data_IF_135740267761
#
_entry.id   IF_135740267761
#
_cell.length_a   1.000
_cell.length_b   1.000
_cell.length_c   1.000
_cell.angle_alpha   90.00
_cell.angle_beta   90.00
_cell.angle_gamma   90.00
#
_symmetry.space_group_name_H-M   'P 1'
#
loop_
_entity.id
_entity.type
_entity.pdbx_description
1 polymer ?
#
# COMPACT_ATOMS: atom_id res chain seq x y z
N UNK A 1 7.42 6.93 -15.89
CA UNK A 1 7.25 6.03 -16.26
C UNK A 1 6.52 4.21 -16.77
N UNK A 2 7.03 3.52 -15.28
CA UNK A 2 6.41 2.21 -15.33
C UNK A 2 5.08 1.66 -14.56
N UNK A 3 4.15 2.87 -14.23
CA UNK A 3 3.25 2.68 -13.64
C UNK A 3 1.97 2.66 -15.46
N UNK A 4 2.63 3.05 -16.15
CA UNK A 4 1.80 3.44 -17.75
C UNK A 4 2.19 2.09 -18.49
N UNK A 5 2.98 1.51 -18.15
CA UNK A 5 2.87 0.17 -19.03
C UNK A 5 1.94 -1.07 -19.16
N UNK A 6 1.10 -1.26 -17.80
CA UNK A 6 0.65 -2.21 -18.53
C UNK A 6 -0.87 -1.95 -19.03
N UNK A 7 -1.53 -0.93 -18.43
CA UNK A 7 -2.18 -0.43 -19.56
C UNK A 7 -1.71 0.07 -20.86
N UNK A 8 -0.94 0.81 -21.78
CA UNK A 8 -0.10 0.65 -23.05
C UNK A 8 -0.07 -0.69 -23.67
N UNK A 9 0.18 -1.55 -22.72
CA UNK A 9 0.15 -2.80 -23.49
C UNK A 9 -1.06 -3.50 -24.19
N UNK A 10 -1.79 -3.64 -22.77
CA UNK A 10 -3.59 -3.94 -23.12
C UNK A 10 -4.16 -2.86 -24.23
N UNK A 11 -3.58 -1.73 -24.11
CA UNK A 11 -4.24 -0.94 -25.66
C UNK A 11 -3.83 -1.26 -26.96
N UNK A 12 -2.46 -1.62 -26.88
CA UNK A 12 -1.48 -2.23 -27.72
C UNK A 12 -2.19 -3.47 -28.47
N UNK A 13 -2.62 -4.30 -27.08
CA UNK A 13 -3.44 -5.37 -27.68
C UNK A 13 -4.43 -5.65 -28.54
N UNK A 14 -5.49 -4.35 -28.17
CA UNK A 14 -6.20 -3.69 -28.86
C UNK A 14 -6.15 -3.34 -30.25
N UNK A 15 -5.21 -3.57 -30.81
CA UNK A 15 -4.55 -2.87 -32.44
C UNK A 15 -4.75 -1.29 -32.46
N UNK A 16 -4.59 -0.96 -31.22
CA UNK A 16 -4.46 1.12 -31.09
C UNK A 16 -3.03 0.96 -30.87
N UNK A 17 -2.52 2.10 -31.58
CA UNK A 17 -1.19 2.93 -31.65
C UNK A 17 -1.47 4.01 -30.34
N UNK A 18 -0.54 3.37 -29.09
CA UNK A 18 -0.39 3.69 -28.05
C UNK A 18 0.91 4.84 -27.90
N UNK A 19 0.48 6.07 -27.09
CA UNK A 19 1.87 6.83 -27.11
C UNK A 19 1.53 7.06 -25.85
N UNK A 20 3.29 7.63 -25.19
CA UNK A 20 3.15 7.52 -23.64
C UNK A 20 4.13 8.72 -23.05
N UNK A 21 3.29 9.57 -23.04
CA UNK A 21 3.39 11.14 -22.51
C UNK A 21 3.56 11.04 -20.72
N UNK A 22 4.75 10.23 -19.93
CA UNK A 22 4.49 10.99 -18.21
C UNK A 22 4.27 12.33 -18.15
N UNK A 23 3.44 12.60 -16.87
CA UNK A 23 3.24 14.32 -16.87
C UNK A 23 4.13 14.06 -15.30
N UNK A 24 4.16 13.03 -14.63
CA UNK A 24 4.01 12.71 -13.44
C UNK A 24 5.09 11.40 -13.07
N UNK A 25 6.24 11.60 -12.26
CA UNK A 25 7.34 10.26 -11.77
C UNK A 25 6.67 10.20 -10.12
N UNK A 26 6.93 9.23 -10.00
CA UNK A 26 6.97 9.20 -8.27
C UNK A 26 8.67 8.37 -8.37
N UNK A 27 9.23 9.61 -7.02
CA UNK A 27 10.46 9.29 -6.70
C UNK A 27 10.24 8.84 -5.19
N UNK A 28 11.34 8.15 -4.75
CA UNK A 28 12.11 8.07 -3.27
C UNK A 28 11.81 9.24 -2.61
N UNK A 29 11.60 8.91 -1.34
CA UNK A 29 11.82 10.15 -0.09
C UNK A 29 13.18 10.54 -0.37
N UNK A 30 13.76 11.54 -0.64
CA UNK A 30 15.56 11.98 -0.63
C UNK A 30 15.71 11.81 0.91
N UNK A 31 15.17 12.11 2.09
CA UNK A 31 15.32 11.52 3.21
C UNK A 31 14.21 11.00 4.03
N UNK A 32 14.44 9.25 4.02
CA UNK A 32 13.22 8.80 4.58
C UNK A 32 13.08 8.75 5.92
N UNK A 33 13.92 9.22 6.64
CA UNK A 33 14.29 9.02 8.21
C UNK A 33 12.66 8.77 9.03
N UNK A 34 11.74 9.87 8.87
CA UNK A 34 10.21 9.61 9.50
C UNK A 34 9.79 7.95 8.96
N UNK A 35 10.01 7.62 8.17
CA UNK A 35 9.69 6.36 7.45
C UNK A 35 10.55 5.44 7.82
N UNK A 36 11.73 5.35 7.98
CA UNK A 36 12.59 4.26 8.58
C UNK A 36 12.57 4.30 10.10
N UNK A 37 12.03 5.62 10.69
CA UNK A 37 11.66 5.15 12.50
C UNK A 37 10.51 4.64 12.46
N UNK A 38 9.50 5.22 11.82
CA UNK A 38 7.68 4.13 12.23
C UNK A 38 8.12 2.87 11.57
N UNK A 39 9.23 1.96 10.62
CA UNK A 39 9.22 0.71 10.36
C UNK A 39 10.02 0.42 11.46
N UNK A 40 10.97 1.10 12.07
CA UNK A 40 11.82 0.49 13.18
C UNK A 40 10.67 0.21 14.66
N UNK A 41 9.82 1.02 14.77
CA UNK A 41 8.80 0.59 15.83
C UNK A 41 7.62 -0.30 15.12
N UNK A 42 7.57 -0.45 13.81
CA UNK A 42 6.85 -1.63 13.11
C UNK A 42 7.20 -2.78 13.77
N UNK A 43 8.69 -2.78 13.64
CA UNK A 43 9.28 -4.29 13.16
C UNK A 43 10.13 -4.17 14.81
N UNK A 44 9.48 -3.79 15.78
CA UNK A 44 10.16 -4.07 17.34
C UNK A 44 9.49 -4.97 17.35
N UNK A 45 9.64 -6.09 18.68
CA UNK A 45 9.18 -7.31 19.22
C UNK A 45 8.40 -6.66 19.71
N UNK A 46 7.76 -5.98 20.25
CA UNK A 46 6.67 -5.83 20.38
C UNK A 46 6.13 -4.53 19.57
N UNK A 47 4.87 -5.15 18.29
CA UNK A 47 4.78 -4.23 17.37
C UNK A 47 3.83 -2.65 18.10
N UNK A 48 4.40 -1.76 17.39
CA UNK A 48 3.97 -0.25 18.06
C UNK A 48 2.57 0.06 17.29
N UNK A 49 1.64 -0.60 16.46
CA UNK A 49 0.90 -0.36 15.93
C UNK A 49 -0.08 -1.86 15.65
N UNK A 50 -1.32 -1.47 15.56
CA UNK A 50 -2.34 -2.39 15.64
C UNK A 50 -2.67 -2.67 14.16
N UNK A 51 -2.66 -1.61 13.28
CA UNK A 51 -2.99 -1.45 11.62
C UNK A 51 -1.78 -1.01 11.15
N UNK A 52 -1.65 -1.22 10.46
CA UNK A 52 -0.85 -0.02 8.90
C UNK A 52 -1.93 -0.36 7.89
N UNK A 53 -2.01 1.40 7.26
CA UNK A 53 -2.78 1.56 5.70
C UNK A 53 -1.66 1.95 5.01
N UNK A 54 -1.46 1.46 3.82
CA UNK A 54 -1.31 1.85 2.66
C UNK A 54 -2.08 2.18 1.69
N UNK A 55 -1.88 3.78 1.24
CA UNK A 55 -2.78 4.72 0.36
C UNK A 55 -1.98 4.31 -1.10
N UNK A 56 -0.96 3.39 -1.62
CA UNK A 56 -0.84 3.34 -2.86
C UNK A 56 -0.18 2.33 -2.94
N UNK A 57 0.13 1.50 -4.05
CA UNK A 57 1.41 0.19 -4.27
C UNK A 57 3.11 0.83 -4.23
N UNK A 58 3.09 2.07 -4.34
CA UNK A 58 4.69 2.72 -3.97
C UNK A 58 4.93 2.99 -2.68
N UNK A 59 3.77 2.99 -1.99
CA UNK A 59 4.13 3.04 -0.40
C UNK A 59 4.35 2.02 -0.30
N UNK A 60 3.61 0.95 -0.26
CA UNK A 60 4.30 -0.72 -0.35
C UNK A 60 5.33 -1.09 -0.50
N UNK A 61 5.88 -0.69 -1.96
CA UNK A 61 7.38 -1.05 -2.26
C UNK A 61 8.67 -0.20 -1.53
N UNK A 62 8.40 1.58 -1.76
CA UNK A 62 8.71 1.89 -0.69
C UNK A 62 9.15 1.61 1.44
N UNK A 63 8.08 0.72 1.50
CA UNK A 63 7.97 0.47 3.04
C UNK A 63 9.06 -1.11 3.01
N UNK A 64 8.87 -2.02 1.70
CA UNK A 64 9.49 -3.01 1.69
C UNK A 64 10.68 -3.27 0.98
N UNK A 65 11.19 -2.44 0.50
CA UNK A 65 12.54 -1.83 0.18
C UNK A 65 13.31 -1.69 1.55
N UNK A 66 12.77 -1.44 2.96
CA UNK A 66 13.27 -1.44 4.42
C UNK A 66 12.92 -2.59 5.35
N UNK A 67 12.04 -3.16 4.66
CA UNK A 67 11.72 -4.17 6.04
C UNK A 67 11.76 -5.74 4.94
N UNK A 68 11.64 -7.01 5.11
CA UNK A 68 12.31 -8.26 4.60
C UNK A 68 10.72 -9.00 4.88
N UNK A 69 10.36 -8.67 5.89
CA UNK A 69 8.90 -9.40 6.54
C UNK A 69 7.99 -8.63 7.01
N UNK A 70 6.51 -8.52 7.01
CA UNK A 70 5.54 -8.21 7.43
C UNK A 70 5.33 -8.61 9.75
N UNK A 71 5.15 -7.77 10.20
CA UNK A 71 5.44 -8.38 11.56
C UNK A 71 4.30 -9.26 11.88
N UNK A 72 4.30 -9.97 12.28
CA UNK A 72 2.90 -11.15 12.71
C UNK A 72 2.06 -10.13 13.83
N UNK A 73 0.35 -9.82 13.43
CA UNK A 73 -0.39 -10.03 14.89
C UNK A 73 -0.75 -8.12 13.91
N UNK A 74 0.30 -7.39 13.34
CA UNK A 74 -0.18 -6.08 12.69
C UNK A 74 -0.96 -6.36 10.97
N UNK A 75 -2.31 -5.78 11.22
CA UNK A 75 -3.23 -5.67 10.47
C UNK A 75 -2.65 -4.76 9.06
N UNK A 76 -2.99 -5.37 8.21
CA UNK A 76 -2.51 -4.56 6.89
C UNK A 76 -3.72 -3.33 6.07
N UNK A 77 -4.10 -2.33 5.58
CA UNK A 77 -5.16 -2.21 5.29
C UNK A 77 -5.21 -1.47 3.47
N UNK A 78 -5.31 -1.82 2.83
CA UNK A 78 -5.01 -1.35 1.58
C UNK A 78 -6.28 -1.01 0.47
N UNK A 79 -6.33 0.66 -0.24
CA UNK A 79 -7.81 0.56 -1.18
C UNK A 79 -7.97 0.03 -2.17
N UNK A 80 -7.06 -0.51 -2.93
CA UNK A 80 -7.54 -1.18 -3.89
C UNK A 80 -6.31 -2.26 -4.94
N UNK A 81 -6.83 -2.96 -6.10
CA UNK A 81 -6.04 -4.41 -6.30
C UNK A 81 -4.84 -4.25 -6.35
N UNK A 82 -4.33 -2.96 -7.46
CA UNK A 82 -2.63 -2.74 -7.39
C UNK A 82 -1.94 -2.86 -5.87
N UNK A 83 -2.34 -2.64 -4.91
CA UNK A 83 -2.07 -2.17 -3.97
C UNK A 83 -1.68 -3.76 -2.78
N UNK A 84 -2.85 -4.51 -3.75
CA UNK A 84 -3.00 -5.80 -3.04
C UNK A 84 -1.98 -6.54 -3.89
N UNK A 85 -1.74 -6.38 -5.27
CA UNK A 85 -0.82 -6.72 -5.97
C UNK A 85 0.37 -7.26 -5.51
N UNK A 86 0.99 -5.24 -4.97
CA UNK A 86 2.13 -5.26 -4.68
C UNK A 86 2.19 -6.13 -3.06
N UNK A 87 1.25 -6.11 -2.40
CA UNK A 87 1.62 -6.63 -1.03
C UNK A 87 1.95 -8.42 -1.09
N UNK A 88 1.33 -9.00 -2.66
CA UNK A 88 1.34 -10.69 -3.14
C UNK A 88 2.96 -10.30 -3.71
N UNK A 89 3.40 -9.41 -3.97
CA UNK A 89 4.50 -9.81 -4.85
C UNK A 89 5.80 -8.80 -3.79
N UNK A 90 5.89 -8.84 -2.48
CA UNK A 90 6.39 -8.77 -1.24
C UNK A 90 6.18 -10.05 -0.45
N UNK A 91 5.22 -11.05 -0.96
CA UNK A 91 4.70 -12.37 -0.62
C UNK A 91 3.79 -11.96 1.12
N UNK A 92 2.89 -10.53 0.66
CA UNK A 92 1.99 -10.88 2.17
C UNK A 92 0.89 -11.23 1.22
N UNK A 93 0.47 -11.92 1.35
CA UNK A 93 -1.08 -12.69 0.88
C UNK A 93 -2.06 -13.10 2.09
N UNK A 94 -3.18 -12.72 2.02
CA UNK A 94 -4.54 -13.42 3.14
C UNK A 94 -3.95 -14.59 3.90
N UNK A 95 -2.79 -15.34 3.37
CA UNK A 95 -2.88 -16.55 4.24
C UNK A 95 -1.85 -16.33 4.97
N UNK A 96 -0.93 -15.22 4.82
CA UNK A 96 0.13 -14.57 5.72
C UNK A 96 0.05 -13.61 6.78
N UNK A 97 -0.96 -12.47 6.41
CA UNK A 97 -1.59 -11.33 7.08
C UNK A 97 -3.06 -11.38 6.87
N UNK A 98 -3.53 -10.47 7.80
CA UNK A 98 -4.63 -9.86 7.96
C UNK A 98 -4.77 -8.52 7.50
N UNK A 99 -5.47 -8.61 6.12
CA UNK A 99 -5.31 -7.75 5.31
C UNK A 99 -6.88 -7.16 4.37
N UNK A 100 -7.05 -6.04 5.38
CA UNK A 100 -8.46 -5.15 4.86
C UNK A 100 -8.89 -4.61 3.64
N UNK A 101 -9.71 -4.62 3.13
CA UNK A 101 -10.44 -4.05 1.82
C UNK A 101 -11.39 -3.28 1.85
N UNK A 102 -11.18 -2.34 0.90
CA UNK A 102 -12.92 -1.84 0.91
C UNK A 102 -13.53 -3.77 0.11
N UNK A 103 -14.83 -3.44 0.47
CA UNK A 103 -16.08 -4.49 0.35
C UNK A 103 -16.07 -4.90 -1.13
N UNK A 104 -16.00 -4.11 -1.81
CA UNK A 104 -16.38 -4.40 -3.70
C UNK A 104 -15.00 -3.70 -4.07
N UNK A 105 -14.74 -4.49 -5.22
CA UNK A 105 -13.93 -4.06 -6.26
C UNK A 105 -14.00 -2.95 -7.40
N UNK A 106 -14.99 -2.44 -6.99
CA UNK A 106 -15.36 -1.33 -7.36
C UNK A 106 -14.96 0.08 -7.23
N UNK A 107 -14.47 0.18 -5.91
CA UNK A 107 -14.34 0.88 -4.91
C UNK A 107 -12.93 1.12 -4.76
N UNK A 108 -12.05 2.24 -4.72
CA UNK A 108 -11.44 1.98 -4.40
C UNK A 108 -10.45 3.40 -3.59
N UNK A 109 -11.34 3.72 -2.83
CA UNK A 109 -11.31 4.78 -2.27
C UNK A 109 -11.60 4.83 -0.65
N UNK A 110 -10.82 5.62 0.06
CA UNK A 110 -10.83 6.12 1.82
C UNK A 110 -11.95 5.81 2.25
N UNK A 111 -13.13 6.08 1.55
CA UNK A 111 -14.36 6.26 2.12
C UNK A 111 -15.43 4.63 2.67
N UNK A 112 -14.96 3.71 1.34
CA UNK A 112 -15.40 2.71 1.38
C UNK A 112 -13.81 1.58 2.00
N UNK A 113 -13.05 2.20 2.19
CA UNK A 113 -11.84 1.22 3.22
C UNK A 113 -12.28 1.35 5.03
N UNK A 114 -13.03 2.59 4.98
CA UNK A 114 -13.29 3.06 6.17
C UNK A 114 -14.50 2.33 6.83
N UNK A 115 -15.54 2.19 6.03
CA UNK A 115 -16.45 0.97 6.22
C UNK A 115 -15.95 -0.07 6.76
N UNK A 116 -14.47 -0.99 6.08
CA UNK A 116 -14.61 -2.13 6.14
C UNK A 116 -14.22 -2.54 7.49
N UNK A 117 -13.40 -1.37 8.19
CA UNK A 117 -12.95 -1.47 9.20
C UNK A 117 -13.26 -1.12 10.43
N UNK A 118 -12.84 -2.57 11.36
CA UNK A 118 -13.33 -2.41 12.48
C UNK A 118 -12.69 -1.13 13.49
N UNK A 119 -13.44 -0.06 13.69
CA UNK A 119 -13.36 1.74 14.18
C UNK A 119 -13.49 1.27 15.69
N UNK A 120 -14.45 0.60 16.36
CA UNK A 120 -13.87 0.51 17.86
C UNK A 120 -13.09 -0.45 18.06
N UNK A 121 -12.68 -1.67 17.59
CA UNK A 121 -11.28 -2.39 18.10
C UNK A 121 -10.06 -0.98 17.68
N UNK A 122 -10.20 -0.55 17.11
CA UNK A 122 -9.02 0.51 16.51
C UNK A 122 -8.93 1.55 18.29
N UNK A 123 -9.98 1.83 18.27
CA UNK A 123 -10.41 3.35 19.49
C UNK A 123 -9.08 3.19 20.18
N UNK A 124 -8.16 4.35 20.00
CA UNK A 124 -7.32 4.70 20.87
C UNK A 124 -5.81 3.52 20.84
N UNK A 125 -5.85 2.94 19.85
CA UNK A 125 -4.64 2.10 19.59
C UNK A 125 -4.24 2.80 17.91
N UNK A 126 -2.97 3.31 18.34
CA UNK A 126 -1.99 3.11 17.61
C UNK A 126 -2.10 2.63 15.78
N UNK A 127 -2.14 3.94 14.92
CA UNK A 127 -2.57 3.69 13.49
C UNK A 127 -1.06 4.20 12.82
N UNK A 128 -0.94 3.61 11.69
CA UNK A 128 -0.03 4.27 10.87
C UNK A 128 -0.29 4.35 9.80
N UNK A 129 -0.51 5.25 9.12
CA UNK A 129 -0.91 5.83 7.78
C UNK A 129 0.45 5.71 6.51
N UNK A 130 1.05 4.78 5.62
CA UNK A 130 1.89 5.26 4.43
C UNK A 130 1.76 5.86 3.53
N UNK A 131 2.04 7.00 2.93
CA UNK A 131 1.86 7.66 1.84
C UNK A 131 2.90 8.26 1.41
N UNK A 132 2.57 9.04 0.06
CA UNK A 132 4.07 9.80 -0.72
C UNK A 132 3.59 11.59 0.49
N UNK A 133 4.18 12.17 0.20
CA UNK A 133 4.87 13.49 0.86
C UNK A 133 3.36 14.46 0.52
N UNK A 134 2.93 14.28 -0.79
CA UNK A 134 1.77 15.17 -1.12
C UNK A 134 0.85 14.46 -1.20
N UNK A 135 -0.60 14.54 -0.88
CA UNK A 135 -1.55 13.56 -1.08
C UNK A 135 -1.83 13.08 0.62
#
# INVERSE_FOLDING_TARGET
LAQARPLAARIAALGRRVELLPLLEIEPLPEPAALLAALARLCAPQPGYQLVAFVSPNAIDAAFAHIQQWPAGVKLAVLGEGSRAALAAHGVTPDTADIVSPADSAHSDSEHLLQTLDLAALRGQPVLIVRGESG
#
